data_IF_671320063124
#
_entry.id   IF_671320063124
#
_cell.length_a   1.000
_cell.length_b   1.000
_cell.length_c   1.000
_cell.angle_alpha   90.00
_cell.angle_beta   90.00
_cell.angle_gamma   90.00
#
_symmetry.space_group_name_H-M   'P 1'
#
loop_
_entity.id
_entity.type
_entity.pdbx_description
1 polymer ?
#
# COMPACT_ATOMS: atom_id res chain seq x y z
N UNK A 1 -1.14 -2.19 24.32
CA UNK A 1 0.15 -1.92 23.95
C UNK A 1 -0.43 -2.93 22.69
N UNK A 2 0.30 -2.84 21.79
CA UNK A 2 -0.85 -3.71 20.43
C UNK A 2 -0.73 -5.10 21.13
N UNK A 3 -1.69 -5.62 19.80
CA UNK A 3 -1.68 -7.38 20.46
C UNK A 3 -0.65 -7.97 20.00
N UNK A 4 0.10 -9.04 20.67
CA UNK A 4 1.39 -10.02 20.38
C UNK A 4 0.44 -10.66 19.40
N UNK A 5 1.51 -11.10 18.26
CA UNK A 5 1.40 -11.65 17.51
C UNK A 5 1.35 -13.52 17.74
N UNK A 6 -0.35 -14.33 17.18
CA UNK A 6 -0.70 -15.57 17.64
C UNK A 6 0.37 -16.22 17.36
N UNK A 7 0.17 -17.64 17.81
CA UNK A 7 1.53 -18.38 17.52
C UNK A 7 0.92 -18.98 15.73
N UNK A 8 1.76 -19.81 15.40
CA UNK A 8 2.04 -19.87 13.77
C UNK A 8 0.99 -20.73 13.28
N UNK A 9 0.27 -20.40 12.52
CA UNK A 9 -1.24 -21.17 12.12
C UNK A 9 -0.86 -21.58 10.61
N UNK A 10 0.12 -21.15 10.20
CA UNK A 10 0.64 -22.06 9.20
C UNK A 10 1.17 -23.49 9.41
N UNK A 11 1.23 -24.18 8.18
CA UNK A 11 1.44 -25.69 8.11
C UNK A 11 3.38 -25.85 8.32
N UNK A 12 3.77 -26.46 9.69
CA UNK A 12 4.96 -26.35 9.47
C UNK A 12 5.78 -27.19 8.55
N UNK A 13 6.79 -26.16 8.08
CA UNK A 13 7.57 -26.31 6.99
C UNK A 13 7.24 -25.83 5.74
N UNK A 14 5.98 -25.46 5.98
CA UNK A 14 5.88 -24.33 4.53
C UNK A 14 6.43 -23.44 4.19
N UNK A 15 6.45 -22.43 3.49
CA UNK A 15 7.22 -21.18 4.02
C UNK A 15 6.59 -20.07 4.41
N UNK A 16 5.40 -19.94 4.63
CA UNK A 16 4.49 -19.09 5.17
C UNK A 16 4.86 -18.96 6.88
N UNK A 17 5.09 -20.39 7.45
CA UNK A 17 5.39 -21.08 8.17
C UNK A 17 7.10 -20.30 8.62
N UNK A 18 8.01 -20.57 7.90
CA UNK A 18 9.15 -20.12 8.06
C UNK A 18 9.33 -18.46 7.59
N UNK A 19 8.40 -17.60 7.19
CA UNK A 19 8.59 -16.35 7.19
C UNK A 19 7.79 -15.84 8.19
N UNK A 20 6.85 -16.55 8.71
CA UNK A 20 6.11 -15.84 10.03
C UNK A 20 6.85 -16.14 11.18
N UNK A 21 7.50 -17.46 11.47
CA UNK A 21 8.53 -17.68 12.12
C UNK A 21 9.60 -17.02 12.83
N UNK A 22 10.27 -16.27 11.27
CA UNK A 22 11.39 -14.83 11.68
C UNK A 22 10.37 -13.58 12.08
N UNK A 23 9.09 -13.36 12.00
CA UNK A 23 8.40 -12.15 12.77
C UNK A 23 8.08 -12.20 14.12
N UNK A 24 7.62 -13.79 14.19
CA UNK A 24 7.67 -14.56 16.06
C UNK A 24 8.91 -14.15 16.78
N UNK A 25 10.37 -14.41 16.26
CA UNK A 25 11.52 -14.32 16.68
C UNK A 25 11.94 -12.84 16.77
N UNK A 26 11.59 -11.87 15.50
CA UNK A 26 11.71 -10.62 15.61
C UNK A 26 11.00 -9.99 16.57
N UNK A 27 9.81 -10.05 17.27
CA UNK A 27 8.93 -9.80 17.94
C UNK A 27 9.71 -10.32 19.12
N UNK A 28 9.91 -10.82 20.15
CA UNK A 28 11.04 -11.66 20.79
C UNK A 28 11.96 -11.06 20.91
N UNK A 29 12.51 -10.70 19.77
CA UNK A 29 14.05 -9.85 19.99
C UNK A 29 14.09 -8.38 21.24
N UNK A 30 15.40 -8.61 21.99
CA UNK A 30 15.28 -7.74 22.83
C UNK A 30 15.62 -6.33 22.05
N UNK A 31 15.61 -5.28 22.39
CA UNK A 31 15.71 -4.25 21.79
C UNK A 31 16.99 -3.68 22.24
N UNK A 32 17.95 -4.01 21.05
CA UNK A 32 19.40 -4.03 21.93
C UNK A 32 19.90 -2.15 21.57
N UNK A 33 19.59 -1.58 22.46
CA UNK A 33 19.64 0.24 22.35
C UNK A 33 20.68 0.91 22.45
N UNK A 34 21.91 0.18 21.86
CA UNK A 34 22.71 0.98 21.54
C UNK A 34 23.13 1.33 20.24
N UNK A 35 22.02 1.29 19.50
CA UNK A 35 22.42 1.78 18.00
C UNK A 35 21.71 3.23 18.02
N UNK A 36 23.22 4.63 17.59
CA UNK A 36 22.82 6.16 18.01
C UNK A 36 20.75 5.93 16.59
N UNK A 37 20.12 6.46 16.46
CA UNK A 37 19.09 6.27 15.91
C UNK A 37 17.68 5.54 16.31
N UNK A 38 18.09 4.50 16.93
CA UNK A 38 16.80 3.62 17.62
C UNK A 38 15.91 4.46 17.95
N UNK A 39 14.62 4.54 16.74
CA UNK A 39 13.13 5.29 17.02
C UNK A 39 12.25 4.21 17.61
N UNK A 40 12.23 4.72 19.04
CA UNK A 40 11.20 3.39 20.02
C UNK A 40 9.80 3.34 19.44
N UNK A 41 9.65 4.23 18.33
CA UNK A 41 8.79 3.82 17.71
C UNK A 41 8.81 2.09 16.30
N UNK A 42 10.03 2.13 16.12
CA UNK A 42 10.05 0.75 15.65
C UNK A 42 11.32 -0.12 16.08
N UNK A 43 10.68 -0.29 17.24
CA UNK A 43 11.44 -1.58 18.11
C UNK A 43 11.16 -2.92 17.66
N UNK A 44 12.05 -3.70 17.84
CA UNK A 44 12.07 -5.02 17.15
C UNK A 44 10.77 -5.56 17.46
N UNK A 45 10.02 -5.95 18.65
CA UNK A 45 8.85 -6.09 18.80
C UNK A 45 7.91 -5.77 17.94
N UNK A 46 7.59 -4.06 17.79
CA UNK A 46 6.64 -3.49 16.96
C UNK A 46 7.07 -3.77 15.28
N UNK A 47 8.16 -4.00 14.76
CA UNK A 47 8.43 -4.49 13.79
C UNK A 47 8.17 -5.97 13.68
N UNK A 48 8.22 -6.77 14.04
CA UNK A 48 8.10 -8.28 14.21
C UNK A 48 6.26 -8.39 14.40
N UNK A 49 5.75 -7.92 14.63
CA UNK A 49 4.07 -7.22 14.79
C UNK A 49 3.65 -6.62 13.47
N UNK A 50 4.59 -6.10 13.07
CA UNK A 50 3.76 -5.16 12.16
C UNK A 50 3.92 -6.42 10.51
N UNK A 51 4.48 -6.79 10.58
CA UNK A 51 4.75 -7.54 9.44
C UNK A 51 4.48 -9.00 9.57
N UNK A 52 3.93 -10.00 10.51
CA UNK A 52 3.75 -10.93 10.82
C UNK A 52 2.12 -10.45 10.74
N UNK A 53 1.38 -9.55 11.03
CA UNK A 53 -0.24 -9.17 10.56
C UNK A 53 -0.05 -8.79 9.52
N UNK A 54 0.55 -7.94 8.67
CA UNK A 54 0.67 -7.99 7.27
C UNK A 54 0.46 -9.27 6.66
N UNK A 55 1.18 -10.22 7.46
CA UNK A 55 0.95 -12.26 6.16
C UNK A 55 -0.57 -12.30 6.80
N UNK A 56 -1.18 -12.09 8.20
CA UNK A 56 -2.47 -12.83 8.49
C UNK A 56 -3.28 -11.88 7.94
N UNK A 57 -3.51 -10.24 7.67
CA UNK A 57 -4.90 -9.47 7.18
C UNK A 57 -4.31 -9.24 5.58
N UNK A 58 -3.02 -10.22 5.15
CA UNK A 58 -3.18 -9.72 3.83
C UNK A 58 -4.43 -10.40 2.66
N UNK A 59 -5.24 -8.82 2.31
CA UNK A 59 -6.81 -9.41 1.56
C UNK A 59 -6.61 -10.37 0.76
N UNK A 60 -5.55 -10.76 -0.23
CA UNK A 60 -5.56 -11.97 -0.91
C UNK A 60 -4.02 -12.79 -0.54
N UNK A 61 -3.97 -13.88 -1.32
CA UNK A 61 -3.31 -15.07 -1.15
C UNK A 61 -1.54 -14.27 -2.10
N UNK A 62 -2.01 -13.93 -2.78
CA UNK A 62 -1.05 -13.15 -3.45
C UNK A 62 -0.45 -12.07 -3.01
N UNK A 63 -1.04 -11.11 -2.37
CA UNK A 63 -0.55 -10.03 -1.24
C UNK A 63 -0.22 -10.73 0.01
N UNK A 64 -0.06 -11.88 0.60
CA UNK A 64 0.51 -12.52 1.56
C UNK A 64 1.45 -13.02 1.40
N UNK A 65 2.31 -13.50 -0.10
CA UNK A 65 3.19 -14.12 -0.66
C UNK A 65 3.94 -12.68 -1.06
N UNK A 66 3.46 -11.95 -1.39
CA UNK A 66 4.20 -11.05 -1.27
C UNK A 66 5.23 -10.37 -0.52
N UNK A 67 4.43 -10.36 0.95
CA UNK A 67 5.14 -10.12 2.16
C UNK A 67 6.00 -11.19 2.66
N UNK A 68 5.85 -12.53 2.56
CA UNK A 68 6.52 -13.72 2.52
C UNK A 68 7.52 -13.56 1.74
N UNK A 69 7.93 -12.97 0.49
CA UNK A 69 8.75 -13.19 -0.45
C UNK A 69 9.87 -12.13 -0.11
N UNK A 70 9.91 -10.57 0.65
CA UNK A 70 10.06 -9.59 1.07
C UNK A 70 10.57 -10.14 2.36
N UNK A 71 10.09 -10.79 3.33
CA UNK A 71 10.69 -11.15 4.57
C UNK A 71 11.28 -11.88 4.05
N UNK A 72 11.22 -12.81 3.36
CA UNK A 72 12.60 -13.86 2.96
C UNK A 72 13.57 -13.34 2.58
N UNK A 73 13.56 -12.43 1.43
CA UNK A 73 14.99 -11.48 1.14
C UNK A 73 15.88 -11.11 2.50
N UNK A 74 15.00 -10.49 3.70
CA UNK A 74 16.13 -9.92 4.08
C UNK A 74 16.63 -11.06 4.67
N UNK A 75 18.13 -10.45 5.06
CA UNK A 75 19.08 -11.75 5.72
C UNK A 75 19.29 -11.29 7.39
N UNK A 76 19.41 -10.18 7.34
CA UNK A 76 19.43 -9.35 8.90
C UNK A 76 18.30 -9.07 9.54
N UNK A 77 17.92 -9.08 10.85
CA UNK A 77 17.03 -8.56 11.83
C UNK A 77 17.08 -6.85 11.46
N UNK A 78 18.34 -6.17 11.04
CA UNK A 78 18.26 -5.27 10.59
C UNK A 78 16.85 -4.68 9.13
N UNK A 79 17.36 -5.37 8.33
CA UNK A 79 16.83 -5.46 6.90
C UNK A 79 15.17 -6.12 7.69
N UNK A 80 14.63 -6.70 8.22
CA UNK A 80 13.14 -6.79 8.67
C UNK A 80 13.10 -5.88 9.35
N UNK A 81 13.71 -5.20 9.93
CA UNK A 81 13.42 -3.69 11.06
C UNK A 81 12.89 -2.47 9.85
N UNK A 82 14.27 -2.15 9.46
CA UNK A 82 13.45 -1.64 7.82
C UNK A 82 12.44 -2.01 6.76
N UNK A 83 12.24 -3.01 6.67
CA UNK A 83 11.20 -3.35 6.03
C UNK A 83 9.76 -3.26 6.63
N UNK A 84 9.35 -3.50 8.14
CA UNK A 84 8.46 -2.87 8.52
C UNK A 84 8.17 -1.34 9.20
N UNK A 85 9.64 -1.08 8.42
CA UNK A 85 9.34 0.82 9.10
C UNK A 85 8.78 1.15 7.76
N UNK A 86 9.35 0.84 6.37
CA UNK A 86 9.11 0.70 4.96
C UNK A 86 7.05 0.54 4.77
N UNK A 87 6.89 -0.62 5.37
CA UNK A 87 5.31 -0.80 5.55
C UNK A 87 4.40 0.09 6.20
N UNK A 88 5.00 0.32 7.48
CA UNK A 88 4.46 1.22 8.29
C UNK A 88 4.19 3.12 7.95
N UNK A 89 5.62 3.05 7.28
CA UNK A 89 5.25 4.54 7.32
C UNK A 89 4.95 5.01 5.81
N UNK A 90 5.05 3.90 4.43
CA UNK A 90 4.68 4.34 3.13
C UNK A 90 3.23 3.89 2.80
N UNK A 91 2.56 2.56 3.52
CA UNK A 91 2.02 1.34 3.17
C UNK A 91 0.64 1.99 4.06
N UNK A 92 1.11 1.13 5.63
CA UNK A 92 -0.16 1.25 6.81
C UNK A 92 -0.77 2.91 6.77
N UNK A 93 0.12 3.85 6.98
CA UNK A 93 0.17 5.27 7.52
C UNK A 93 -0.95 5.73 6.75
N UNK A 94 -0.86 5.61 5.55
CA UNK A 94 -2.03 5.79 4.20
C UNK A 94 -3.45 5.87 4.76
N UNK A 95 -3.70 4.60 4.90
CA UNK A 95 -4.86 4.32 5.61
C UNK A 95 -5.32 4.53 6.68
N UNK A 96 -4.13 5.05 7.62
CA UNK A 96 -4.49 6.25 9.14
C UNK A 96 -5.35 7.15 8.76
N UNK A 97 -6.55 6.85 8.79
CA UNK A 97 -7.55 8.41 8.48
C UNK A 97 -6.65 10.01 8.67
N UNK A 98 -6.46 9.83 7.57
CA UNK A 98 -6.20 11.67 7.41
C UNK A 98 -7.27 11.94 8.20
N UNK A 99 -7.19 12.51 9.65
CA UNK A 99 -7.70 14.13 10.03
C UNK A 99 -6.93 15.47 9.60
N UNK A 100 -7.45 15.63 8.32
CA UNK A 100 -6.99 16.83 7.69
C UNK A 100 -7.70 17.30 6.48
N UNK A 101 -7.77 18.26 5.85
CA UNK A 101 -7.91 18.53 4.48
C UNK A 101 -6.79 17.84 3.81
N UNK A 102 -7.48 17.91 2.70
CA UNK A 102 -6.49 17.13 1.35
C UNK A 102 -5.49 18.09 1.29
N UNK A 103 -4.42 18.21 1.03
CA UNK A 103 -3.49 18.99 0.57
C UNK A 103 -3.96 19.94 -0.51
N UNK A 104 -3.89 20.82 -0.68
CA UNK A 104 -3.55 21.20 -2.02
C UNK A 104 -2.74 20.97 -2.71
N UNK A 105 -3.59 21.07 -4.17
CA UNK A 105 -2.73 20.31 -5.37
C UNK A 105 -1.29 20.96 -5.27
N UNK A 106 -0.24 20.26 -5.32
CA UNK A 106 1.12 21.25 -5.63
C UNK A 106 1.35 21.66 -6.93
N UNK A 107 1.60 22.71 -7.31
CA UNK A 107 2.47 23.20 -8.52
C UNK A 107 3.64 22.74 -8.63
N UNK A 108 4.16 21.49 -8.81
CA UNK A 108 5.67 21.69 -8.82
C UNK A 108 6.14 21.51 -10.66
N UNK A 109 7.29 22.20 -10.44
CA UNK A 109 7.62 22.34 -11.92
C UNK A 109 8.13 21.34 -13.09
N UNK A 110 8.73 20.11 -11.87
CA UNK A 110 9.71 19.23 -12.26
C UNK A 110 8.98 17.95 -12.86
N UNK A 111 7.46 17.34 -13.42
CA UNK A 111 6.85 16.45 -13.59
C UNK A 111 7.66 15.62 -14.92
N UNK A 112 8.57 14.81 -14.73
CA UNK A 112 8.59 14.14 -16.07
C UNK A 112 7.64 14.05 -17.07
N UNK A 113 7.76 13.92 -18.14
CA UNK A 113 6.57 13.50 -19.04
C UNK A 113 6.42 11.99 -18.84
N UNK A 114 4.96 11.82 -18.70
CA UNK A 114 5.13 10.22 -18.56
C UNK A 114 4.61 10.26 -20.53
N UNK A 115 5.41 8.41 -20.59
CA UNK A 115 5.20 8.31 -22.26
C UNK A 115 4.03 8.83 -22.90
N UNK A 116 3.99 9.43 -24.26
CA UNK A 116 3.04 10.06 -24.37
C UNK A 116 2.01 9.11 -25.09
N UNK A 117 0.67 8.32 -25.08
CA UNK A 117 -0.03 8.13 -25.86
C UNK A 117 -1.12 8.96 -25.75
N UNK A 118 -1.65 9.26 -27.30
CA UNK A 118 -2.06 10.97 -27.30
C UNK A 118 -3.97 10.79 -26.46
N UNK A 119 -4.33 9.70 -25.70
CA UNK A 119 -4.97 9.76 -25.02
C UNK A 119 -5.09 10.03 -23.85
N UNK A 120 -3.64 9.57 -22.82
CA UNK A 120 -3.22 10.00 -22.03
C UNK A 120 -2.83 11.87 -21.76
N UNK A 121 -2.30 12.12 -23.11
CA UNK A 121 -2.20 13.51 -23.42
C UNK A 121 -3.64 14.34 -23.44
N UNK A 122 -4.28 13.97 -23.56
CA UNK A 122 -5.98 14.51 -24.00
C UNK A 122 -6.15 14.53 -22.64
N UNK A 123 -6.19 13.21 -21.49
CA UNK A 123 -6.63 13.44 -20.58
C UNK A 123 -6.27 13.95 -19.09
N UNK A 124 -4.65 14.18 -19.80
CA UNK A 124 -3.80 15.63 -18.70
C UNK A 124 -3.83 16.66 -19.06
N UNK A 125 -4.67 17.48 -20.06
CA UNK A 125 -4.78 18.60 -20.66
C UNK A 125 -6.30 18.91 -20.30
N UNK A 126 -6.95 17.98 -19.43
CA UNK A 126 -8.02 18.51 -18.61
C UNK A 126 -7.85 18.74 -17.31
N UNK A 127 -8.28 19.91 -16.56
CA UNK A 127 -7.88 20.52 -15.87
C UNK A 127 -8.48 19.51 -14.92
N UNK A 128 -7.60 19.01 -14.02
CA UNK A 128 -7.76 18.26 -12.65
C UNK A 128 -8.89 18.25 -11.77
N UNK A 129 -10.30 17.55 -11.54
CA UNK A 129 -11.15 17.77 -10.60
C UNK A 129 -10.75 18.37 -9.02
N UNK A 130 -11.25 19.83 -9.03
CA UNK A 130 -10.72 20.70 -7.78
C UNK A 130 -12.41 19.71 -6.77
N UNK A 131 -13.03 19.08 -6.95
CA UNK A 131 -13.82 18.92 -6.11
C UNK A 131 -13.93 17.64 -6.36
N UNK A 132 -14.06 16.60 -4.57
CA UNK A 132 -13.75 15.38 -4.31
C UNK A 132 -15.01 14.50 -5.00
N UNK A 133 -16.08 15.06 -5.01
CA UNK A 133 -17.03 13.76 -6.21
C UNK A 133 -16.59 13.77 -7.39
N UNK A 134 -16.21 14.44 -8.18
CA UNK A 134 -15.46 14.73 -9.66
C UNK A 134 -14.55 13.56 -9.58
N UNK A 135 -13.57 13.80 -8.64
CA UNK A 135 -12.80 12.90 -8.75
C UNK A 135 -12.91 11.39 -8.26
N UNK A 136 -13.91 11.21 -7.18
CA UNK A 136 -14.30 10.17 -7.09
C UNK A 136 -15.49 9.12 -8.14
N UNK A 137 -15.43 10.12 -8.96
CA UNK A 137 -16.85 9.78 -10.09
C UNK A 137 -15.28 9.24 -11.31
N UNK A 138 -14.60 10.18 -11.73
CA UNK A 138 -13.14 9.44 -12.57
C UNK A 138 -12.55 8.22 -12.02
N UNK A 139 -12.40 8.03 -10.92
CA UNK A 139 -11.75 6.90 -10.32
C UNK A 139 -12.62 5.58 -10.36
N UNK A 140 -13.60 6.27 -10.25
CA UNK A 140 -14.84 4.66 -10.35
C UNK A 140 -15.32 4.55 -11.79
N UNK A 141 -14.44 5.26 -12.69
CA UNK A 141 -14.65 5.22 -14.65
C UNK A 141 -13.77 4.42 -14.96
N UNK A 142 -13.03 4.91 -14.20
CA UNK A 142 -11.71 3.77 -14.32
C UNK A 142 -11.25 2.87 -13.93
N UNK A 143 -11.53 2.85 -12.31
CA UNK A 143 -11.74 1.03 -11.62
C UNK A 143 -12.83 0.50 -12.34
N UNK A 144 -13.38 0.64 -13.19
CA UNK A 144 -14.75 -0.05 -13.38
C UNK A 144 -16.03 -0.41 -12.50
N UNK A 145 -16.00 0.78 -12.08
CA UNK A 145 -17.37 1.07 -10.62
C UNK A 145 -16.44 0.29 -9.30
N UNK A 146 -15.46 0.04 -9.01
CA UNK A 146 -15.02 -1.22 -7.96
C UNK A 146 -13.79 -0.71 -7.44
N UNK A 147 -13.81 -1.37 -5.99
CA UNK A 147 -12.53 -0.81 -5.18
C UNK A 147 -11.49 -1.75 -5.73
N UNK A 148 -10.54 -0.42 -5.67
CA UNK A 148 -8.80 -1.25 -6.68
C UNK A 148 -8.46 -2.50 -5.59
N UNK A 149 -9.12 -2.18 -3.87
CA UNK A 149 -8.22 -3.45 -3.07
C UNK A 149 -9.26 -4.03 -3.10
N UNK A 150 -10.44 -4.20 -2.69
CA UNK A 150 -11.39 -5.29 -2.49
C UNK A 150 -12.25 -6.07 -3.50
N UNK A 151 -12.04 -4.99 -5.18
CA UNK A 151 -13.07 -5.92 -6.11
C UNK A 151 -14.17 -5.54 -5.79
N UNK A 152 -14.79 -4.92 -4.99
CA UNK A 152 -16.53 -4.44 -4.06
C UNK A 152 -16.87 -2.90 -5.02
N UNK A 153 -18.01 -3.57 -5.77
CA UNK A 153 -18.79 -2.79 -6.61
C UNK A 153 -19.01 -1.44 -5.73
N UNK A 154 -19.37 -0.42 -6.46
CA UNK A 154 -19.71 0.63 -5.75
C UNK A 154 -21.01 0.82 -5.15
N UNK A 155 -20.99 0.78 -4.28
CA UNK A 155 -22.90 1.01 -3.33
C UNK A 155 -23.70 2.07 -4.34
N UNK A 156 -23.21 3.11 -4.30
CA UNK A 156 -24.16 4.78 -4.61
C UNK A 156 -24.27 4.24 -6.22
N UNK A 157 -23.32 3.39 -7.16
CA UNK A 157 -23.37 3.07 -8.17
C UNK A 157 -24.52 2.28 -8.40
N UNK A 158 -24.27 0.99 -7.74
CA UNK A 158 -25.06 0.08 -7.92
C UNK A 158 -26.42 0.62 -7.63
N UNK A 159 -27.02 1.19 -6.32
CA UNK A 159 -28.43 1.80 -6.19
C UNK A 159 -28.96 2.63 -7.34
N UNK A 160 -28.03 3.05 -8.10
CA UNK A 160 -28.35 3.78 -9.44
C UNK A 160 -28.98 3.18 -10.66
N UNK A 161 -27.83 1.89 -10.64
CA UNK A 161 -28.04 0.94 -11.56
C UNK A 161 -29.27 0.67 -11.42
N UNK A 162 -29.31 0.14 -10.16
CA UNK A 162 -31.08 -0.62 -9.89
C UNK A 162 -32.37 0.57 -10.17
N UNK A 163 -32.10 1.65 -10.33
CA UNK A 163 -33.37 2.87 -10.37
C UNK A 163 -33.52 2.67 -12.28
N UNK A 164 -32.65 2.32 -12.71
CA UNK A 164 -32.43 2.41 -14.10
C UNK A 164 -32.95 1.00 -14.79
N UNK A 165 -32.60 -0.28 -14.15
CA UNK A 165 -32.43 -2.11 -14.46
C UNK A 165 -32.57 -2.27 -13.06
N UNK A 166 -33.95 -2.15 -12.52
CA UNK A 166 -33.95 -3.34 -11.81
C UNK A 166 -33.76 -4.88 -12.10
N UNK A 167 -33.38 -5.63 -12.72
CA UNK A 167 -32.69 -6.16 -12.74
C UNK A 167 -31.41 -6.83 -12.89
N UNK A 168 -30.29 -5.41 -13.03
CA UNK A 168 -28.92 -5.32 -12.76
C UNK A 168 -28.37 -5.87 -11.72
N UNK A 169 -27.58 -7.30 -11.76
CA UNK A 169 -26.88 -8.20 -11.13
C UNK A 169 -25.35 -7.34 -11.02
N UNK A 170 -24.59 -6.85 -9.90
CA UNK A 170 -23.19 -6.40 -9.80
C UNK A 170 -22.41 -7.13 -9.70
N UNK A 171 -21.06 -6.67 -10.77
CA UNK A 171 -19.86 -7.98 -11.09
C UNK A 171 -19.74 -8.51 -9.68
N UNK A 172 -19.53 -7.72 -8.33
CA UNK A 172 -19.20 -8.12 -6.85
C UNK A 172 -20.29 -7.62 -5.74
N UNK A 173 -20.08 -8.25 -4.84
CA UNK A 173 -21.15 -7.49 -3.81
C UNK A 173 -20.55 -6.05 -3.37
N UNK A 174 -21.51 -5.05 -3.29
CA UNK A 174 -21.52 -3.97 -3.72
C UNK A 174 -21.27 -3.57 -1.45
N UNK A 175 -20.48 -2.20 -2.07
CA UNK A 175 -19.73 -1.79 -0.74
C UNK A 175 -19.76 -0.06 -0.80
N UNK A 176 -20.18 0.71 0.00
CA UNK A 176 -19.88 1.63 0.26
C UNK A 176 -17.87 1.77 0.03
N UNK A 177 -18.24 2.55 -1.25
CA UNK A 177 -16.31 2.67 -1.33
C UNK A 177 -15.74 4.21 -0.80
N UNK A 178 -15.00 4.60 -0.82
CA UNK A 178 -14.59 6.38 -0.87
C UNK A 178 -13.07 5.99 -2.10
N UNK A 179 -12.67 6.87 -2.35
CA UNK A 179 -11.95 7.87 -3.05
C UNK A 179 -10.52 8.37 -2.48
N UNK A 180 -9.77 7.20 -2.57
CA UNK A 180 -8.23 7.82 -1.62
C UNK A 180 -7.37 8.31 -2.68
N UNK A 181 -6.52 9.34 -2.35
CA UNK A 181 -5.02 10.06 -2.90
C UNK A 181 -4.24 8.73 -2.46
N UNK A 182 -3.39 7.92 -3.57
CA UNK A 182 -3.12 6.77 -3.15
C UNK A 182 -1.47 7.01 -2.35
N UNK A 183 -0.97 8.10 -3.72
CA UNK A 183 0.35 8.81 -2.79
C UNK A 183 0.17 10.20 -2.00
N UNK A 184 0.47 10.48 -0.99
CA UNK A 184 0.28 12.07 -1.18
C UNK A 184 1.96 12.55 -1.73
N UNK A 185 2.10 13.62 -2.30
CA UNK A 185 3.08 13.82 -2.78
C UNK A 185 4.32 14.28 -2.06
N UNK A 186 4.19 14.27 -0.70
CA UNK A 186 5.35 14.44 -0.02
C UNK A 186 6.04 12.81 0.10
N UNK A 187 4.97 11.77 -0.10
CA UNK A 187 6.13 10.59 -0.39
C UNK A 187 7.19 9.89 -1.37
N UNK A 188 7.12 10.94 -2.62
CA UNK A 188 7.39 11.00 -3.81
C UNK A 188 8.65 11.54 -4.03
N UNK A 189 9.36 12.62 -2.36
CA UNK A 189 10.17 13.47 -2.42
C UNK A 189 11.64 13.08 -2.03
N UNK A 190 11.37 11.59 -1.31
CA UNK A 190 12.82 11.48 -0.42
C UNK A 190 13.30 10.14 -0.90
N UNK A 191 13.10 9.75 -1.89
CA UNK A 191 13.42 8.33 -2.78
C UNK A 191 15.04 8.54 -3.24
N UNK A 192 15.74 8.48 -2.17
CA UNK A 192 17.54 8.45 -2.02
C UNK A 192 17.87 7.62 -1.84
N UNK A 193 18.37 6.59 -3.08
CA UNK A 193 18.88 4.83 -2.62
C UNK A 193 20.06 5.72 -1.44
N UNK A 194 20.14 4.50 -0.75
CA UNK A 194 21.26 4.40 0.50
C UNK A 194 22.36 4.80 0.07
N UNK A 195 23.46 5.37 -1.27
CA UNK A 195 24.59 5.43 -1.82
C UNK A 195 24.59 7.34 -2.09
N UNK A 196 24.59 7.80 -1.44
CA UNK A 196 24.88 9.06 -1.38
C UNK A 196 26.05 9.43 -2.78
N UNK A 197 25.99 9.06 -4.20
CA UNK A 197 25.96 9.37 -5.12
C UNK A 197 24.52 8.62 -6.36
N UNK A 198 24.15 10.56 -7.35
CA UNK A 198 23.48 10.12 -8.15
C UNK A 198 23.38 8.52 -8.96
N UNK A 199 22.80 7.38 -8.44
CA UNK A 199 22.46 6.39 -8.98
C UNK A 199 21.77 6.33 -9.82
N UNK A 200 21.90 5.45 -10.99
CA UNK A 200 21.41 5.23 -12.28
C UNK A 200 19.68 5.05 -11.82
N UNK A 201 18.87 6.49 -12.11
CA UNK A 201 17.09 6.07 -12.35
C UNK A 201 17.30 4.72 -12.34
N UNK A 202 16.77 4.12 -11.34
CA UNK A 202 15.63 2.48 -11.27
C UNK A 202 14.97 2.94 -12.18
N UNK A 203 14.13 2.36 -12.91
CA UNK A 203 13.42 2.73 -13.86
C UNK A 203 12.03 2.50 -12.83
N UNK A 204 11.22 3.68 -13.21
CA UNK A 204 10.04 3.91 -12.38
C UNK A 204 8.48 2.64 -12.66
N UNK A 205 8.80 2.05 -13.45
CA UNK A 205 7.81 0.48 -13.45
C UNK A 205 8.04 -0.54 -12.40
N UNK A 206 9.32 -0.81 -11.46
CA UNK A 206 9.33 -1.57 -10.50
C UNK A 206 8.23 -1.60 -9.10
N UNK A 207 7.87 -0.54 -9.42
CA UNK A 207 6.63 -0.06 -7.99
C UNK A 207 5.47 -0.07 -8.11
N UNK A 208 5.14 -0.16 -9.72
CA UNK A 208 4.05 -1.03 -10.59
C UNK A 208 4.34 -1.84 -10.62
N UNK A 209 4.72 -2.49 -10.94
CA UNK A 209 4.99 -3.98 -11.21
C UNK A 209 5.07 -5.14 -9.39
N UNK A 210 5.47 -4.36 -8.63
CA UNK A 210 5.53 -5.29 -7.19
C UNK A 210 4.14 -4.76 -6.86
N UNK A 211 3.19 -3.45 -7.27
CA UNK A 211 1.77 -3.14 -6.80
C UNK A 211 0.93 -4.53 -7.40
N UNK A 212 0.75 -4.37 -8.81
CA UNK A 212 0.16 -4.79 -9.76
C UNK A 212 -0.18 -6.66 -9.03
N UNK A 213 1.59 -7.04 -9.06
CA UNK A 213 1.35 -8.43 -8.22
C UNK A 213 1.09 -8.55 -6.74
N UNK A 214 0.24 -7.64 -6.34
CA UNK A 214 -0.61 -7.83 -4.60
C UNK A 214 -2.12 -7.91 -5.16
N UNK A 215 -2.27 -7.72 -6.00
CA UNK A 215 -4.28 -8.28 -6.44
C UNK A 215 -4.13 -9.45 -7.34
#
# INVERSE_FOLDING_TARGET
MPQPLPENPHTPGSLQFHAYERCLELERSADNANHEGSSPRFSPQMCGRILGYMMLEAPSSIGCENVRKEIERCQAEEDLRNLARFYAEFFIRLFRKAKGPTPGSSSHRSRPSFDDTQQTIKSLMEQAPKNHKAVKQLALKRDNYRCVVTGAYDGATFQKQLETDPAFEPPTTPRFTQVAHIFPDSLNQDLVGSDGLPSKKLPHGQLWNDLAKLT
#
